data_IF_810532817796
#
_entry.id   IF_810532817796
#
_cell.length_a   1.000
_cell.length_b   1.000
_cell.length_c   1.000
_cell.angle_alpha   90.00
_cell.angle_beta   90.00
_cell.angle_gamma   90.00
#
_symmetry.space_group_name_H-M   'P 1'
#
loop_
_entity.id
_entity.type
_entity.pdbx_description
1 polymer ?
#
# COMPACT_ATOMS: atom_id res chain seq x y z
N UNK A 1 -32.32 26.16 -28.36
CA UNK A 1 -32.00 25.14 -28.59
C UNK A 1 -30.38 24.93 -28.95
N UNK A 2 -30.06 23.62 -29.00
CA UNK A 2 -28.29 23.41 -28.77
C UNK A 2 -28.10 23.75 -27.97
N UNK A 3 -27.40 23.39 -26.71
CA UNK A 3 -27.56 21.43 -26.00
C UNK A 3 -26.53 20.98 -26.77
N UNK A 4 -24.98 20.48 -26.20
CA UNK A 4 -24.34 19.27 -26.50
C UNK A 4 -22.73 19.79 -26.94
N UNK A 5 -22.46 19.00 -26.45
CA UNK A 5 -20.18 19.18 -26.45
C UNK A 5 -19.90 20.11 -26.06
N UNK A 6 -19.63 20.36 -24.86
CA UNK A 6 -18.14 20.75 -24.06
C UNK A 6 -17.96 19.25 -22.95
N UNK A 7 -18.43 18.41 -23.50
CA UNK A 7 -17.90 17.25 -22.72
C UNK A 7 -16.35 17.34 -22.77
N UNK A 8 -15.62 19.04 -22.17
CA UNK A 8 -14.05 17.86 -22.45
C UNK A 8 -13.63 17.09 -21.73
N UNK A 9 -12.87 16.20 -22.85
CA UNK A 9 -11.82 15.49 -22.62
C UNK A 9 -11.08 14.90 -21.50
N UNK A 10 -12.09 14.96 -19.81
CA UNK A 10 -10.97 14.92 -18.62
C UNK A 10 -10.69 13.37 -19.28
N UNK A 11 -9.38 13.27 -19.64
CA UNK A 11 -8.70 12.29 -19.81
C UNK A 11 -8.26 12.23 -17.75
N UNK A 12 -9.06 11.62 -17.08
CA UNK A 12 -8.82 11.42 -15.73
C UNK A 12 -7.34 10.53 -15.58
N UNK A 13 -6.47 11.26 -15.16
CA UNK A 13 -4.73 11.18 -15.15
C UNK A 13 -4.80 10.15 -14.34
N UNK A 14 -4.81 8.99 -14.17
CA UNK A 14 -4.79 8.29 -13.32
C UNK A 14 -3.47 8.74 -12.34
N UNK A 15 -4.10 9.20 -10.97
CA UNK A 15 -2.52 9.73 -9.95
C UNK A 15 -2.23 8.33 -9.64
N UNK A 16 -0.56 8.51 -9.43
CA UNK A 16 0.10 7.85 -9.32
C UNK A 16 0.63 8.24 -8.07
N UNK A 17 0.52 7.50 -6.71
CA UNK A 17 0.99 8.42 -5.79
C UNK A 17 2.25 6.94 -5.96
N UNK A 18 3.64 8.31 -5.83
CA UNK A 18 4.63 6.66 -5.12
C UNK A 18 4.86 7.45 -4.17
N UNK A 19 5.45 6.48 -3.26
CA UNK A 19 5.99 6.06 -2.04
C UNK A 19 7.27 5.12 -2.34
N UNK A 20 8.38 6.06 -2.00
CA UNK A 20 9.48 5.71 -1.62
C UNK A 20 9.76 4.80 0.28
N UNK A 21 10.01 3.63 -0.19
CA UNK A 21 9.67 3.03 1.20
C UNK A 21 11.07 2.42 1.64
N UNK A 22 12.11 3.18 1.70
CA UNK A 22 13.34 2.79 2.50
C UNK A 22 13.15 2.49 3.91
N UNK A 23 12.97 0.88 3.84
CA UNK A 23 12.55 0.24 4.86
C UNK A 23 13.86 -0.33 4.90
N UNK A 24 15.02 0.32 5.91
CA UNK A 24 16.47 -0.59 6.15
C UNK A 24 16.07 -1.46 7.52
N UNK A 25 15.43 -2.46 7.53
CA UNK A 25 14.60 -3.44 8.57
C UNK A 25 14.59 -4.77 8.16
N UNK A 26 14.20 -6.23 9.17
CA UNK A 26 14.02 -7.18 8.73
C UNK A 26 12.92 -7.26 8.03
N UNK A 27 12.73 -8.66 6.78
CA UNK A 27 12.01 -8.64 6.03
C UNK A 27 10.65 -9.13 7.01
N UNK A 28 10.35 -9.37 7.83
CA UNK A 28 9.26 -9.32 8.74
C UNK A 28 8.58 -8.23 9.14
N UNK A 29 9.77 -7.28 9.43
CA UNK A 29 8.85 -5.67 9.68
C UNK A 29 8.29 -5.60 8.35
N UNK A 30 9.18 -5.07 7.32
CA UNK A 30 8.55 -4.84 5.81
C UNK A 30 7.20 -5.50 5.72
N UNK A 31 6.89 -6.87 5.73
CA UNK A 31 6.20 -7.71 5.48
C UNK A 31 4.81 -6.80 6.24
N UNK A 32 5.01 -6.76 8.06
CA UNK A 32 4.44 -6.02 8.50
C UNK A 32 3.57 -4.75 7.96
N UNK A 33 4.58 -3.95 7.85
CA UNK A 33 4.26 -2.76 7.78
C UNK A 33 3.33 -2.91 6.12
N UNK A 34 3.55 -3.38 4.65
CA UNK A 34 2.74 -3.75 3.75
C UNK A 34 1.27 -4.30 4.07
N UNK A 35 1.14 -5.04 5.35
CA UNK A 35 -0.37 -5.81 5.68
C UNK A 35 -0.77 -4.30 6.51
N UNK A 36 -0.53 -3.61 7.10
CA UNK A 36 -1.17 -2.28 7.73
C UNK A 36 -1.29 -1.32 6.64
N UNK A 37 -0.34 -0.96 5.19
CA UNK A 37 -0.69 -0.07 4.61
C UNK A 37 -1.51 -0.11 3.65
N UNK A 38 -1.32 -1.46 3.16
CA UNK A 38 -2.83 -1.90 2.12
C UNK A 38 -4.01 -1.70 3.18
N UNK A 39 -4.34 -2.66 4.12
CA UNK A 39 -5.62 -2.32 4.74
C UNK A 39 -6.33 -0.81 5.35
N UNK A 40 -4.81 0.00 5.41
CA UNK A 40 -5.47 1.44 5.74
C UNK A 40 -5.84 2.22 4.63
N UNK A 41 -5.33 1.78 3.23
CA UNK A 41 -5.48 2.23 2.17
C UNK A 41 -7.21 1.79 1.78
N UNK A 42 -7.05 0.93 1.72
CA UNK A 42 -8.54 -0.05 1.30
C UNK A 42 -9.83 0.18 2.75
N UNK A 43 -9.70 1.15 3.73
CA UNK A 43 -10.41 1.57 4.81
C UNK A 43 -10.34 3.38 4.16
N UNK A 44 -9.34 3.68 4.28
CA UNK A 44 -9.52 5.52 3.81
C UNK A 44 -10.05 5.54 2.30
N UNK A 45 -9.82 4.49 1.51
CA UNK A 45 -10.75 4.74 -0.02
C UNK A 45 -12.08 4.30 -0.05
N UNK A 46 -12.37 3.84 1.00
CA UNK A 46 -14.12 3.18 1.04
C UNK A 46 -13.99 1.80 -0.01
N UNK A 47 -13.15 0.91 -0.32
CA UNK A 47 -12.78 -0.31 -1.47
C UNK A 47 -13.67 -1.11 -0.80
N UNK A 48 -13.85 -1.01 0.50
CA UNK A 48 -14.41 -2.25 1.80
C UNK A 48 -15.14 -1.01 2.90
N UNK A 49 -16.33 -1.39 2.72
CA UNK A 49 -17.10 -0.78 3.92
C UNK A 49 -16.06 -1.04 5.30
N UNK A 50 -16.87 0.27 6.24
CA UNK A 50 -15.61 0.43 7.33
C UNK A 50 -16.23 -0.33 8.21
N UNK A 51 -17.48 -1.01 8.65
CA UNK A 51 -17.87 -2.08 9.36
C UNK A 51 -17.02 -3.49 8.90
N UNK A 52 -16.27 -3.63 7.74
CA UNK A 52 -15.96 -4.35 7.54
C UNK A 52 -13.97 -4.24 8.17
N UNK A 53 -13.99 -3.50 9.13
CA UNK A 53 -12.71 -3.11 9.65
C UNK A 53 -12.73 -2.94 11.06
N UNK A 54 -11.48 -3.57 11.83
CA UNK A 54 -11.12 -3.26 13.00
C UNK A 54 -10.19 -2.80 13.19
N UNK A 55 -10.35 -1.34 14.11
CA UNK A 55 -9.53 -0.67 14.50
C UNK A 55 -7.90 -1.47 15.71
N UNK A 56 -7.02 -1.32 15.60
CA UNK A 56 -6.06 -2.09 16.64
C UNK A 56 -4.33 -0.74 16.80
N UNK A 57 -4.22 -0.94 17.93
CA UNK A 57 -2.90 0.04 18.28
C UNK A 57 -1.68 -0.77 17.99
N UNK A 58 -1.18 -0.14 17.02
CA UNK A 58 0.19 -0.91 16.69
C UNK A 58 1.17 0.11 16.45
N UNK A 59 2.63 0.42 16.36
CA UNK A 59 3.18 1.53 16.61
C UNK A 59 2.80 2.58 17.30
N UNK A 60 2.06 2.84 18.31
CA UNK A 60 1.08 4.16 19.08
C UNK A 60 0.12 4.90 18.00
N UNK A 61 -0.33 4.19 16.93
CA UNK A 61 -0.97 4.36 15.83
C UNK A 61 -2.49 3.69 16.00
N UNK A 62 -3.36 4.16 15.56
CA UNK A 62 -4.74 3.33 15.23
C UNK A 62 -4.36 2.93 13.91
N UNK A 63 -4.22 1.81 13.43
CA UNK A 63 -4.30 0.77 12.13
C UNK A 63 -5.16 0.22 12.49
N UNK A 64 -6.01 0.07 11.28
CA UNK A 64 -6.95 -0.73 10.38
C UNK A 64 -6.45 -1.88 10.19
N UNK A 65 -7.26 -3.11 10.14
CA UNK A 65 -7.23 -4.54 9.54
C UNK A 65 -9.08 -5.07 9.85
N UNK A 66 -8.71 -5.72 8.19
CA UNK A 66 -9.73 -6.60 8.09
C UNK A 66 -10.50 -7.44 8.88
N UNK A 67 -12.17 -7.20 9.29
CA UNK A 67 -12.59 -8.27 9.51
C UNK A 67 -13.21 -9.10 8.83
N UNK A 68 -13.23 -9.17 7.57
CA UNK A 68 -13.83 -9.95 6.53
C UNK A 68 -12.87 -10.89 5.82
N UNK A 69 -13.17 -12.53 6.29
CA UNK A 69 -12.18 -13.44 5.97
C UNK A 69 -11.62 -13.67 4.65
N UNK A 70 -12.55 -13.84 3.51
CA UNK A 70 -12.40 -13.79 2.24
C UNK A 70 -11.05 -12.88 2.05
N UNK A 71 -11.43 -11.58 2.65
CA UNK A 71 -9.74 -10.45 2.23
C UNK A 71 -8.75 -11.17 3.04
N UNK A 72 -8.66 -11.08 4.85
CA UNK A 72 -7.78 -11.83 5.39
C UNK A 72 -7.31 -12.83 4.78
N UNK A 73 -7.71 -13.74 3.76
CA UNK A 73 -7.28 -14.81 3.34
C UNK A 73 -6.10 -14.61 2.32
N UNK A 74 -6.79 -13.52 1.63
CA UNK A 74 -6.05 -12.95 0.38
C UNK A 74 -4.97 -12.37 0.93
N UNK A 75 -5.25 -11.44 1.62
CA UNK A 75 -4.19 -10.47 1.48
C UNK A 75 -2.67 -11.32 2.46
N UNK A 76 -3.45 -12.28 3.32
CA UNK A 76 -2.33 -13.33 4.13
C UNK A 76 -1.60 -14.41 3.04
N UNK A 77 -1.95 -14.69 1.97
CA UNK A 77 -1.24 -15.25 1.00
C UNK A 77 -0.54 -14.65 0.04
N UNK A 78 -1.04 -12.75 -0.23
CA UNK A 78 -0.30 -11.90 -1.05
C UNK A 78 0.85 -12.02 -0.07
N UNK A 79 0.96 -11.00 1.25
CA UNK A 79 1.58 -10.81 2.64
C UNK A 79 2.52 -11.86 2.42
N UNK A 80 2.45 -13.18 2.58
CA UNK A 80 3.46 -14.62 2.97
C UNK A 80 4.43 -14.82 1.80
N UNK A 81 3.82 -14.52 0.63
CA UNK A 81 4.71 -14.57 -1.11
C UNK A 81 5.50 -13.47 -0.34
N UNK A 82 4.97 -12.34 -0.53
CA UNK A 82 5.73 -10.85 -0.50
C UNK A 82 7.18 -11.16 0.02
N UNK A 83 6.84 -11.54 1.52
CA UNK A 83 7.63 -11.88 2.34
C UNK A 83 8.60 -12.70 2.29
N UNK A 84 8.62 -14.05 1.73
CA UNK A 84 9.70 -14.82 0.63
C UNK A 84 10.49 -14.25 -0.28
N UNK A 85 9.33 -13.33 -1.35
CA UNK A 85 10.64 -12.85 -2.12
C UNK A 85 10.80 -11.74 -1.55
N UNK A 86 10.89 -10.52 -0.49
CA UNK A 86 11.71 -9.72 0.55
C UNK A 86 13.02 -10.38 0.84
N UNK A 87 13.00 -12.11 1.52
CA UNK A 87 13.56 -12.80 1.59
C UNK A 87 14.89 -13.34 1.06
N UNK A 88 14.34 -13.23 0.02
CA UNK A 88 15.15 -13.71 -1.40
C UNK A 88 15.83 -12.01 -2.17
N UNK A 89 15.50 -10.83 -1.50
CA UNK A 89 15.91 -9.85 -1.79
C UNK A 89 15.55 -9.22 -3.52
N UNK A 90 14.57 -10.11 -4.07
CA UNK A 90 14.40 -10.08 -5.48
C UNK A 90 12.86 -9.07 -5.93
N UNK A 91 12.13 -8.77 -4.77
CA UNK A 91 11.30 -7.54 -4.37
C UNK A 91 11.76 -6.32 -4.94
N UNK A 92 11.11 -5.73 -6.52
CA UNK A 92 11.80 -4.38 -6.37
C UNK A 92 10.26 -3.05 -6.30
N UNK A 93 9.28 -3.76 -6.37
CA UNK A 93 7.65 -2.76 -6.32
C UNK A 93 6.65 -3.80 -5.68
N UNK A 94 6.10 -3.02 -4.48
CA UNK A 94 4.42 -3.39 -4.63
C UNK A 94 3.42 -2.13 -5.07
N UNK A 95 2.54 -2.05 -5.90
CA UNK A 95 1.64 -1.67 -6.18
C UNK A 95 0.46 -2.15 -5.89
N UNK A 96 -0.61 -1.24 -4.86
CA UNK A 96 -1.56 -1.22 -5.51
C UNK A 96 -2.71 -0.67 -5.98
N UNK A 97 -3.46 -0.86 -7.08
CA UNK A 97 -4.42 -0.28 -7.90
C UNK A 97 -5.70 0.34 -7.44
N UNK A 98 -5.82 0.85 -7.53
CA UNK A 98 -7.73 1.33 -7.15
C UNK A 98 -8.49 1.17 -8.67
N UNK A 99 -9.65 0.92 -8.66
CA UNK A 99 -10.02 1.00 -9.92
C UNK A 99 -11.65 1.53 -9.35
N UNK A 100 -12.39 1.95 -10.71
CA UNK A 100 -14.01 2.25 -10.43
C UNK A 100 -15.00 1.05 -11.18
N UNK A 101 -15.69 0.26 -10.22
CA UNK A 101 -15.82 -0.70 -10.73
C UNK A 101 -17.28 -0.17 -11.36
N UNK A 102 -17.84 1.11 -12.39
CA UNK A 102 -18.59 1.71 -12.69
C UNK A 102 -17.90 1.61 -14.28
N UNK A 103 -17.05 2.65 -13.87
CA UNK A 103 -16.39 3.30 -15.05
C UNK A 103 -15.20 1.98 -15.76
N UNK A 104 -14.64 0.95 -14.70
CA UNK A 104 -13.25 0.11 -15.20
C UNK A 104 -12.14 0.71 -15.60
N UNK A 105 -12.20 1.76 -14.72
CA UNK A 105 -10.87 2.95 -15.47
C UNK A 105 -10.09 2.90 -13.79
N UNK A 106 -8.88 2.76 -13.60
CA UNK A 106 -8.16 3.34 -12.63
C UNK A 106 -7.63 4.52 -12.07
N UNK A 107 -8.34 4.58 -11.55
CA UNK A 107 -8.23 5.90 -10.45
C UNK A 107 -7.23 6.20 -9.86
N UNK A 108 -6.81 5.29 -8.68
CA UNK A 108 -5.32 5.54 -7.96
C UNK A 108 -4.17 4.60 -8.39
N UNK A 109 -3.10 5.04 -8.31
CA UNK A 109 -2.34 4.18 -8.33
C UNK A 109 -1.23 4.11 -7.31
N UNK A 110 -1.02 3.26 -6.17
CA UNK A 110 -0.29 3.47 -5.09
C UNK A 110 1.17 2.55 -5.66
N UNK A 111 1.91 3.10 -5.43
CA UNK A 111 3.50 2.20 -5.71
C UNK A 111 4.79 2.74 -4.76
N UNK A 112 4.89 1.78 -4.20
CA UNK A 112 5.92 1.20 -2.87
C UNK A 112 6.83 0.70 -3.97
N UNK A 113 7.94 1.54 -3.57
CA UNK A 113 9.06 1.35 -4.01
C UNK A 113 10.03 0.74 -2.61
N UNK A 114 9.97 -0.62 -3.11
CA UNK A 114 11.23 -0.98 -2.34
C UNK A 114 12.72 -0.98 -2.51
N UNK A 115 13.66 -0.90 -1.41
CA UNK A 115 15.41 -0.30 -1.34
C UNK A 115 15.27 -2.39 -0.67
N UNK A 116 15.54 -3.42 -1.29
CA UNK A 116 16.11 -4.93 -0.84
C UNK A 116 17.89 -4.63 -1.10
N UNK A 117 18.07 -3.54 -0.85
CA UNK A 117 19.60 -3.10 -1.25
C UNK A 117 20.64 -3.78 -0.07
N UNK A 118 21.12 -5.61 -0.48
CA UNK A 118 21.59 -6.15 0.73
C UNK A 118 22.85 -4.90 1.01
N UNK A 119 23.35 -4.85 2.23
CA UNK A 119 24.98 -4.88 2.95
C UNK A 119 25.49 -5.89 1.79
N UNK A 120 25.65 -5.86 0.14
CA UNK A 120 26.92 -6.19 -0.50
C UNK A 120 27.87 -5.59 0.33
N UNK A 121 28.74 -6.31 1.49
CA UNK A 121 30.01 -6.03 2.22
C UNK A 121 30.10 -5.93 3.21
N UNK A 122 30.55 -7.20 4.27
CA UNK A 122 31.80 -7.01 5.14
C UNK A 122 31.39 -6.12 6.06
N UNK A 123 29.99 -5.46 6.53
CA UNK A 123 30.45 -4.61 8.03
C UNK A 123 28.97 -4.85 8.54
N UNK A 124 28.54 -5.87 9.33
CA UNK A 124 27.62 -6.30 10.31
C UNK A 124 27.15 -4.96 10.72
N UNK A 125 26.46 -4.01 10.26
CA UNK A 125 25.78 -2.58 10.93
C UNK A 125 24.95 -3.69 12.00
N UNK A 126 25.64 -2.78 13.46
CA UNK A 126 24.31 -4.18 14.06
C UNK A 126 22.64 -3.28 13.77
N UNK A 127 22.34 -4.26 14.77
CA UNK A 127 20.59 -4.64 14.07
C UNK A 127 19.77 -3.12 14.78
N UNK A 128 19.30 -2.47 14.37
CA UNK A 128 18.78 -1.09 14.44
C UNK A 128 18.03 -1.56 15.96
N UNK A 129 17.67 -0.76 16.49
CA UNK A 129 17.13 -0.96 18.13
C UNK A 129 15.31 -1.15 17.50
N UNK A 130 14.36 -1.77 18.05
CA UNK A 130 13.45 -1.67 17.50
C UNK A 130 12.42 -0.65 17.92
N UNK A 131 13.19 0.41 18.65
CA UNK A 131 12.26 1.59 18.86
C UNK A 131 12.53 2.32 17.39
N UNK A 132 13.33 2.49 16.97
CA UNK A 132 14.34 2.68 15.86
C UNK A 132 13.20 2.57 14.79
N UNK A 133 13.04 0.62 14.86
CA UNK A 133 12.33 0.28 13.30
C UNK A 133 10.39 1.01 13.45
N UNK A 134 10.52 1.02 14.89
CA UNK A 134 8.99 1.57 15.30
C UNK A 134 8.80 2.89 14.48
N UNK A 135 9.45 3.87 15.46
CA UNK A 135 9.20 5.36 14.59
C UNK A 135 9.47 5.45 13.28
N UNK A 136 10.26 4.81 12.44
CA UNK A 136 10.38 4.85 10.74
C UNK A 136 9.10 3.94 10.36
N UNK A 137 8.80 3.05 10.69
CA UNK A 137 7.10 2.57 10.86
C UNK A 137 6.12 3.53 10.75
N UNK A 138 5.86 4.00 11.72
CA UNK A 138 4.69 5.18 12.22
C UNK A 138 5.48 6.25 11.26
N UNK A 139 6.31 6.83 11.34
CA UNK A 139 6.53 7.83 10.24
C UNK A 139 5.74 7.95 8.61
N UNK A 140 5.74 6.74 7.98
CA UNK A 140 5.59 6.02 6.67
C UNK A 140 3.91 5.51 6.95
N UNK A 141 3.69 5.20 8.00
CA UNK A 141 2.12 4.88 8.12
C UNK A 141 1.32 6.61 8.09
N UNK A 142 1.85 7.59 9.15
CA UNK A 142 1.37 9.29 9.06
C UNK A 142 1.88 9.48 7.51
N UNK A 143 2.33 9.37 6.85
CA UNK A 143 3.08 9.67 5.65
C UNK A 143 1.80 9.10 4.51
N UNK A 144 0.96 7.87 4.76
CA UNK A 144 0.16 7.39 3.84
C UNK A 144 -1.17 7.95 4.50
N UNK A 145 -1.38 7.99 5.49
CA UNK A 145 -2.69 8.44 6.08
C UNK A 145 -2.64 9.72 5.71
N UNK A 146 -1.54 10.88 5.46
CA UNK A 146 -1.29 12.15 5.22
C UNK A 146 -2.26 12.01 3.60
N UNK A 147 -1.53 11.26 2.99
CA UNK A 147 -1.41 11.48 1.36
C UNK A 147 -2.61 11.49 0.86
N UNK A 148 -3.45 10.59 1.63
CA UNK A 148 -5.05 10.72 1.61
C UNK A 148 -5.42 11.99 1.51
N UNK A 149 -5.50 12.47 2.28
CA UNK A 149 -6.10 14.07 2.49
C UNK A 149 -5.95 14.78 1.34
N UNK A 150 -4.93 14.32 0.57
CA UNK A 150 -4.70 15.45 -0.83
C UNK A 150 -5.01 14.75 -2.33
N UNK A 151 -5.71 13.36 -1.66
CA UNK A 151 -5.91 13.13 -2.87
C UNK A 151 -7.82 13.13 -3.14
N UNK A 152 -8.62 13.71 -4.47
CA UNK A 152 -9.45 13.62 -4.74
C UNK A 152 -10.66 12.59 -4.21
N UNK A 153 -11.56 13.01 -4.23
CA UNK A 153 -12.97 12.57 -3.55
C UNK A 153 -13.05 11.52 -4.59
N UNK A 154 -13.62 10.01 -4.17
CA UNK A 154 -13.99 9.00 -5.22
C UNK A 154 -15.29 8.77 -4.88
N UNK A 155 -16.69 8.79 -6.05
CA UNK A 155 -17.53 8.93 -5.71
C UNK A 155 -17.98 7.66 -6.70
N UNK A 156 -17.99 7.17 -6.82
CA UNK A 156 -18.08 5.05 -7.19
C UNK A 156 -17.16 4.29 -6.43
N UNK A 157 -18.27 3.28 -6.45
CA UNK A 157 -17.42 1.78 -5.77
C UNK A 157 -16.44 1.15 -6.27
N UNK A 158 -15.32 0.96 -5.44
CA UNK A 158 -14.24 0.54 -6.33
C UNK A 158 -13.73 -0.82 -5.85
N UNK A 159 -13.01 -1.46 -7.00
CA UNK A 159 -12.38 -2.57 -6.84
C UNK A 159 -11.00 -2.09 -6.82
N UNK A 160 -9.50 -3.30 -6.51
CA UNK A 160 -8.39 -3.30 -6.44
C UNK A 160 -7.50 -4.24 -6.74
N UNK A 161 -6.54 -4.15 -7.21
CA UNK A 161 -5.57 -4.89 -7.37
C UNK A 161 -4.58 -5.01 -7.03
N UNK A 162 -3.89 -5.89 -6.59
CA UNK A 162 -2.17 -6.00 -5.87
C UNK A 162 -0.96 -6.66 -6.72
N UNK A 163 -0.17 -5.66 -7.02
CA UNK A 163 0.62 -6.35 -8.19
C UNK A 163 2.29 -6.33 -7.30
N UNK A 164 2.24 -7.28 -7.27
CA UNK A 164 4.40 -7.52 -7.06
C UNK A 164 5.27 -7.61 -8.10
N UNK A 165 6.47 -6.86 -8.20
CA UNK A 165 7.37 -6.90 -9.33
C UNK A 165 8.38 -6.97 -8.34
N UNK A 166 8.74 -8.70 -8.62
CA UNK A 166 9.92 -9.15 -8.49
C UNK A 166 10.93 -9.24 -9.83
N UNK A 167 12.71 -8.80 -9.59
CA UNK A 167 13.32 -9.46 -10.64
C UNK A 167 13.03 -10.67 -11.35
N UNK A 168 13.00 -10.95 -12.47
CA UNK A 168 12.80 -11.49 -13.51
C UNK A 168 13.94 -12.68 -13.47
N UNK A 169 14.17 -13.85 -12.66
CA UNK A 169 14.99 -15.06 -13.22
C UNK A 169 15.11 -14.95 -14.19
#
# INVERSE_FOLDING_TARGET
NSFCTLLGVAQRMSQAQSQKVTLRGSVATVAEFFGFAVNTILYQRAVYPPESFAQVSKYGLPMMITKDDPLKQYLGAVLSQLANWLGTGEVKKLVLVVNGLQSGTVLERWVFDVDTSAEGGSTRAPPKSDDVVRSEIQALMRQVTASVTFLPVIEEECAFDLLVYASAD
#
